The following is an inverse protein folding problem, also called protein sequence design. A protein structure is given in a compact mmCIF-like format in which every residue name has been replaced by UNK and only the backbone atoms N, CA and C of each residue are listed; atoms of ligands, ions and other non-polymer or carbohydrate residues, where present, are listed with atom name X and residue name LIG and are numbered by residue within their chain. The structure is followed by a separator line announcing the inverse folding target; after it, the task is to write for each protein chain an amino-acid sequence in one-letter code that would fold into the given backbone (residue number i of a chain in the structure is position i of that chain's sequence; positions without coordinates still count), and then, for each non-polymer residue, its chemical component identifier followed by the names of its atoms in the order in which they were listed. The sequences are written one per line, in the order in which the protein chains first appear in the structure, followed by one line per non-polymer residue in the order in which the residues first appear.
data_IF_393365296142
#
_entry.id   IF_393365296142
#
_cell.length_a   1.000
_cell.length_b   1.000
_cell.length_c   1.000
_cell.angle_alpha   90.00
_cell.angle_beta   90.00
_cell.angle_gamma   90.00
#
_symmetry.space_group_name_H-M   'P 1'
#
loop_
_entity.id
_entity.type
_entity.pdbx_description
1 polymer ?
#
# COMPACT_ATOMS: atom_id res chain seq x y z
N UNK A 1 -22.66 -13.95 0.43
CA UNK A 1 -21.22 -13.61 1.23
C UNK A 1 -22.20 -12.92 2.55
N UNK A 2 -21.01 -13.31 3.70
CA UNK A 2 -21.78 -13.37 5.30
C UNK A 2 -22.32 -11.86 5.35
N UNK A 3 -23.28 -11.32 6.12
CA UNK A 3 -24.23 -10.23 6.05
C UNK A 3 -22.91 -9.46 6.90
N UNK A 4 -22.44 -10.33 7.71
CA UNK A 4 -20.99 -9.04 8.56
C UNK A 4 -20.15 -8.69 7.44
N UNK A 5 -19.68 -9.79 6.86
CA UNK A 5 -18.69 -9.55 5.92
C UNK A 5 -19.05 -8.13 5.37
N UNK A 6 -20.33 -8.25 4.47
CA UNK A 6 -20.44 -6.76 3.42
C UNK A 6 -20.54 -5.63 4.53
N UNK A 7 -20.98 -5.86 5.78
CA UNK A 7 -21.07 -4.68 6.30
C UNK A 7 -19.48 -4.10 7.08
N UNK A 8 -18.60 -4.97 7.26
CA UNK A 8 -17.17 -4.40 7.27
C UNK A 8 -17.03 -3.94 6.62
N UNK A 9 -16.71 -4.63 5.27
CA UNK A 9 -15.87 -3.92 4.08
C UNK A 9 -16.51 -2.48 4.13
N UNK A 10 -17.91 -2.45 4.33
CA UNK A 10 -18.74 -1.11 3.75
C UNK A 10 -18.23 -0.33 5.14
N UNK A 11 -18.21 -0.14 5.93
CA UNK A 11 -17.55 0.97 7.62
C UNK A 11 -16.47 0.49 7.09
N UNK A 12 -15.32 -0.21 6.53
CA UNK A 12 -14.07 -0.04 6.13
C UNK A 12 -13.54 0.87 5.09
N UNK A 13 -14.49 0.29 3.73
CA UNK A 13 -13.93 1.77 2.68
C UNK A 13 -14.58 2.63 2.67
N UNK A 14 -15.97 3.05 3.81
CA UNK A 14 -16.30 4.73 3.75
C UNK A 14 -15.09 5.15 5.05
N UNK A 15 -14.57 4.88 5.88
CA UNK A 15 -13.56 5.55 6.22
C UNK A 15 -11.85 5.82 5.98
N UNK A 16 -12.57 7.53 6.10
CA UNK A 16 -11.67 8.37 5.51
C UNK A 16 -10.02 8.19 6.19
N UNK A 17 -9.79 7.67 7.38
CA UNK A 17 -8.69 7.27 7.67
C UNK A 17 -7.91 5.83 7.22
N UNK A 18 -9.02 5.11 7.08
CA UNK A 18 -8.28 3.41 6.22
C UNK A 18 -8.08 3.62 4.96
N UNK A 19 -9.08 4.58 4.36
CA UNK A 19 -8.42 4.88 2.67
C UNK A 19 -7.22 5.50 2.86
N UNK A 20 -6.84 6.47 3.27
CA UNK A 20 -5.72 7.60 3.74
C UNK A 20 -4.71 6.78 3.87
N UNK A 21 -4.51 5.67 4.71
CA UNK A 21 -3.58 4.94 5.56
C UNK A 21 -3.17 3.85 4.40
N UNK A 22 -4.37 2.87 3.15
CA UNK A 22 -4.31 2.53 2.31
C UNK A 22 -3.40 3.06 0.97
N UNK A 23 -3.73 4.30 1.14
CA UNK A 23 -2.70 5.05 0.14
C UNK A 23 -1.16 5.55 0.38
N UNK A 24 -1.21 5.35 1.32
CA UNK A 24 -0.29 6.20 2.29
C UNK A 24 1.16 5.27 2.03
N UNK A 25 0.83 4.04 2.68
CA UNK A 25 1.83 2.86 2.53
C UNK A 25 2.54 2.74 1.02
N UNK A 26 1.87 2.51 -0.13
CA UNK A 26 2.46 2.39 -1.37
C UNK A 26 3.17 3.62 -1.68
N UNK A 27 3.09 5.22 -1.32
CA UNK A 27 3.58 6.45 -1.36
C UNK A 27 4.78 6.30 -0.46
N UNK A 28 5.00 6.19 0.83
CA UNK A 28 5.80 5.53 1.47
C UNK A 28 6.90 4.73 1.37
N UNK A 29 6.57 3.16 0.76
CA UNK A 29 7.44 3.04 0.47
C UNK A 29 8.24 2.79 -0.93
N UNK A 30 7.76 3.76 -1.81
CA UNK A 30 8.10 4.09 -3.53
C UNK A 30 9.26 5.46 -2.79
N UNK A 31 8.72 6.00 -1.73
CA UNK A 31 9.69 7.36 -1.11
C UNK A 31 11.17 6.76 -0.85
N UNK A 32 10.54 5.74 0.06
CA UNK A 32 11.81 4.69 1.23
C UNK A 32 12.76 4.53 -0.26
N UNK A 33 11.92 3.82 -1.13
CA UNK A 33 12.83 3.19 -2.47
C UNK A 33 13.35 4.12 -3.35
N UNK A 34 12.79 5.49 -3.20
CA UNK A 34 13.96 6.47 -4.22
C UNK A 34 14.72 6.77 -3.33
N UNK A 35 14.75 6.61 -2.18
CA UNK A 35 15.93 7.17 -1.27
C UNK A 35 16.84 6.54 -0.76
N UNK A 36 16.82 5.05 -1.14
CA UNK A 36 17.55 4.10 -1.14
C UNK A 36 18.36 4.15 -2.62
N UNK A 37 17.78 4.16 -3.68
CA UNK A 37 18.32 3.82 -4.94
C UNK A 37 19.21 5.25 -5.15
N UNK A 38 18.54 6.06 -4.75
CA UNK A 38 19.94 7.56 -4.83
C UNK A 38 21.27 7.03 -4.08
N UNK A 39 21.09 6.30 -2.80
CA UNK A 39 22.23 5.95 -2.25
C UNK A 39 23.29 4.21 -2.63
N UNK A 40 22.17 4.17 -3.78
CA UNK A 40 22.87 3.11 -4.09
C UNK A 40 22.54 1.56 -3.64
N UNK A 41 21.48 1.69 -2.68
CA UNK A 41 21.27 0.53 -2.47
C UNK A 41 21.03 -0.72 -3.28
N UNK A 42 21.26 -1.68 -2.74
CA UNK A 42 20.82 -2.80 -4.09
C UNK A 42 19.68 -3.04 -3.86
N UNK A 43 18.57 -3.61 -5.12
CA UNK A 43 17.58 -3.54 -4.77
C UNK A 43 16.06 -2.73 -5.03
N UNK A 44 16.92 -1.42 -4.08
CA UNK A 44 15.94 -0.65 -4.33
C UNK A 44 15.28 0.51 -5.54
N UNK A 45 16.44 0.00 -6.34
CA UNK A 45 15.57 0.75 -7.79
C UNK A 45 14.29 -0.20 -8.38
N UNK A 46 14.19 -1.34 -8.25
CA UNK A 46 12.86 -2.00 -8.76
C UNK A 46 11.62 -1.69 -7.87
N UNK A 47 11.92 -1.18 -6.40
CA UNK A 47 10.83 -0.63 -5.40
C UNK A 47 10.45 0.61 -5.83
N UNK A 48 11.98 1.85 -5.98
CA UNK A 48 11.12 3.14 -6.71
C UNK A 48 10.36 3.09 -7.95
N UNK A 49 10.99 2.25 -9.08
CA UNK A 49 10.16 2.38 -10.32
C UNK A 49 8.63 2.16 -10.20
N UNK A 50 8.75 0.79 -9.91
CA UNK A 50 7.23 -0.13 -9.54
C UNK A 50 6.57 0.60 -8.50
N UNK A 51 6.95 0.79 -7.43
CA UNK A 51 6.22 1.74 -6.57
C UNK A 51 5.86 3.28 -6.98
N UNK A 52 6.19 4.41 -8.06
CA UNK A 52 5.87 5.18 -8.69
C UNK A 52 5.08 5.02 -9.59
N UNK A 53 4.98 3.86 -10.67
CA UNK A 53 4.16 3.15 -11.48
C UNK A 53 2.77 3.09 -10.75
N UNK A 54 2.72 2.65 -9.50
CA UNK A 54 1.79 1.48 -8.67
C UNK A 54 0.93 3.32 -8.15
N UNK A 55 1.68 4.10 -7.57
CA UNK A 55 1.17 5.31 -7.14
C UNK A 55 0.56 6.27 -7.87
N UNK A 56 1.31 6.23 -9.06
CA UNK A 56 0.33 6.94 -10.79
C UNK A 56 -0.43 6.12 -11.36
N UNK A 57 -0.84 4.99 -10.66
CA UNK A 57 -1.98 4.03 -10.78
C UNK A 57 -3.64 4.61 -10.32
N UNK A 58 -3.05 4.38 -8.72
CA UNK A 58 -4.06 4.64 -7.73
C UNK A 58 -4.01 6.20 -7.68
N UNK A 59 -3.44 7.12 -8.25
CA UNK A 59 -4.24 8.74 -8.60
C UNK A 59 -4.77 8.60 -9.57
N UNK A 60 -4.86 8.14 -10.85
CA UNK A 60 -5.51 7.98 -11.76
C UNK A 60 -6.99 8.01 -11.53
N UNK A 61 -7.80 8.86 -12.09
CA UNK A 61 -9.37 8.85 -11.90
C UNK A 61 -9.80 7.87 -12.74
N UNK A 62 -9.45 6.25 -12.37
CA UNK A 62 -10.13 5.14 -13.43
C UNK A 62 -11.44 5.10 -13.42
N UNK A 63 -12.03 5.29 -14.45
CA UNK A 63 -13.67 5.04 -14.68
C UNK A 63 -13.92 3.97 -15.76
N UNK A 64 -13.67 2.59 -14.93
CA UNK A 64 -14.18 1.31 -16.16
C UNK A 64 -15.61 1.27 -16.40
N UNK A 65 -15.98 1.46 -17.46
CA UNK A 65 -17.78 1.62 -17.87
C UNK A 65 -17.90 -0.46 -18.03
N UNK A 66 -17.16 -1.04 -18.36
CA UNK A 66 -17.33 -2.48 -17.95
C UNK A 66 -16.97 -3.21 -16.94
N UNK A 67 -18.12 -3.59 -16.14
CA UNK A 67 -17.40 -4.70 -14.76
C UNK A 67 -16.11 -5.56 -14.87
N UNK A 68 -15.95 -6.06 -15.68
CA UNK A 68 -14.95 -7.09 -15.98
C UNK A 68 -13.85 -6.27 -15.85
N UNK A 69 -13.41 -5.06 -16.14
CA UNK A 69 -11.64 -3.94 -16.50
C UNK A 69 -12.26 -3.31 -15.03
N UNK A 70 -13.35 -3.22 -14.43
CA UNK A 70 -13.08 -2.54 -12.91
C UNK A 70 -12.74 -3.90 -12.01
N UNK A 71 -13.09 -5.22 -12.17
CA UNK A 71 -12.75 -6.39 -11.30
C UNK A 71 -10.99 -6.70 -11.84
N UNK A 72 -10.39 -6.35 -12.85
CA UNK A 72 -9.44 -6.83 -12.76
C UNK A 72 -8.34 -5.36 -12.66
N UNK A 73 -9.14 -4.51 -12.45
CA UNK A 73 -8.21 -3.33 -11.85
C UNK A 73 -8.15 -3.32 -10.36
N UNK A 74 -9.27 -3.96 -9.70
CA UNK A 74 -8.88 -4.16 -8.39
C UNK A 74 -8.08 -5.24 -8.27
N UNK A 75 -8.20 -6.39 -8.86
CA UNK A 75 -6.98 -7.47 -8.54
C UNK A 75 -5.66 -7.26 -8.38
N UNK A 76 -5.73 -6.33 -9.96
CA UNK A 76 -4.22 -5.55 -10.13
C UNK A 76 -3.54 -5.12 -9.31
N UNK A 77 -4.28 -4.08 -8.40
CA UNK A 77 -4.46 -2.98 -7.67
C UNK A 77 -3.69 -3.72 -5.95
N UNK A 78 -4.50 -5.05 -5.83
CA UNK A 78 -4.08 -5.62 -4.63
C UNK A 78 -2.84 -6.86 -5.30
N UNK A 79 -2.56 -7.32 -6.23
CA UNK A 79 -1.27 -7.75 -6.58
C UNK A 79 -0.22 -6.84 -6.63
N UNK A 80 -0.08 -5.58 -7.25
CA UNK A 80 1.00 -4.37 -6.57
C UNK A 80 1.14 -4.45 -5.17
N UNK A 81 -0.04 -3.79 -4.55
CA UNK A 81 0.16 -3.99 -3.26
C UNK A 81 0.40 -4.60 -2.75
N UNK A 82 0.38 -6.06 -2.62
CA UNK A 82 0.92 -6.90 -2.02
C UNK A 82 2.81 -7.11 -2.46
N UNK A 83 2.93 -7.03 -3.42
CA UNK A 83 4.46 -7.23 -4.14
C UNK A 83 5.09 -6.25 -3.74
N UNK A 84 4.37 -4.82 -3.54
CA UNK A 84 4.93 -3.90 -3.04
C UNK A 84 5.75 -3.67 -1.69
N UNK A 85 4.31 -4.42 -1.02
CA UNK A 85 4.77 -4.79 0.42
C UNK A 85 5.71 -5.86 0.99
N UNK A 86 5.96 -6.80 -0.17
CA UNK A 86 7.09 -7.95 0.23
C UNK A 86 7.86 -7.53 -0.54
N UNK A 87 8.25 -7.10 -1.24
CA UNK A 87 9.38 -6.54 -1.81
C UNK A 87 10.13 -5.47 -1.13
N UNK A 88 9.95 -4.25 -0.66
CA UNK A 88 9.84 -3.70 0.93
C UNK A 88 10.62 -4.38 2.13
N UNK A 89 9.64 -5.51 2.22
CA UNK A 89 9.96 -6.28 3.36
C UNK A 89 10.94 -7.17 3.22
N UNK A 90 11.21 -7.88 2.07
CA UNK A 90 12.74 -8.19 1.58
C UNK A 90 13.72 -7.45 1.51
N UNK A 91 13.50 -6.45 0.81
CA UNK A 91 14.65 -5.02 0.76
C UNK A 91 15.40 -5.16 2.51
N UNK A 92 13.92 -4.69 3.53
CA UNK A 92 14.66 -4.43 5.04
C UNK A 92 15.36 -5.65 5.75
N UNK A 93 14.58 -6.75 5.47
CA UNK A 93 15.55 -8.41 6.35
C UNK A 93 16.56 -8.49 5.47
N UNK A 94 16.72 -8.75 4.13
CA UNK A 94 18.27 -9.30 2.99
C UNK A 94 18.98 -7.63 4.00
N UNK A 95 18.54 -6.84 3.72
CA UNK A 95 19.84 -5.57 3.70
C UNK A 95 19.46 -4.37 4.75
N UNK A 96 20.02 -3.83 5.35
CA UNK A 96 19.93 -2.92 6.37
C UNK A 96 19.62 -1.99 5.64
N UNK A 97 18.63 -1.14 5.34
CA UNK A 97 18.38 -0.22 4.38
C UNK A 97 18.36 1.30 4.45
N UNK A 98 19.83 1.68 3.83
CA UNK A 98 19.57 3.28 4.31
C UNK A 98 18.80 4.05 3.18
N UNK A 99 18.18 5.07 3.42
CA UNK A 99 18.13 5.67 5.32
C UNK A 99 17.34 4.84 6.27
N UNK A 100 17.39 4.57 7.14
CA UNK A 100 16.83 3.89 8.17
C UNK A 100 15.35 4.63 8.41
N UNK A 101 15.61 5.97 8.63
CA UNK A 101 14.03 6.28 9.28
C UNK A 101 12.84 6.63 7.82
N UNK A 102 13.37 6.17 6.17
CA UNK A 102 12.16 5.75 5.51
C UNK A 102 11.20 4.48 6.09
N UNK A 103 12.09 3.27 5.87
CA UNK A 103 11.31 2.24 6.20
C UNK A 103 10.93 2.27 7.84
N UNK A 104 11.18 2.89 8.95
CA UNK A 104 10.28 3.10 10.31
C UNK A 104 9.12 3.61 9.88
N UNK A 105 9.32 4.59 8.64
CA UNK A 105 7.54 5.11 8.84
C UNK A 105 6.58 3.97 8.00
N UNK A 106 7.42 3.25 7.17
CA UNK A 106 6.53 2.33 6.21
C UNK A 106 6.30 1.46 7.34
N UNK A 107 7.20 0.58 8.26
CA UNK A 107 6.61 -0.03 9.37
C UNK A 107 5.73 0.31 10.02
N UNK A 108 5.62 1.60 10.64
CA UNK A 108 4.72 2.31 11.67
C UNK A 108 3.03 2.62 10.70
N UNK A 109 3.46 2.82 9.16
CA UNK A 109 2.43 2.72 8.97
C UNK A 109 1.43 1.44 8.61
N UNK A 110 2.16 0.22 8.40
CA UNK A 110 1.87 -0.58 8.17
C UNK A 110 1.38 -1.56 9.52
N UNK A 111 1.54 -1.08 10.36
CA UNK A 111 1.19 -1.52 11.74
C UNK A 111 -0.26 -0.51 12.28
N UNK A 112 0.01 0.61 12.34
CA UNK A 112 -1.39 1.55 12.14
C UNK A 112 -2.48 1.61 11.22
N UNK A 113 -2.31 0.72 10.06
CA UNK A 113 -3.55 0.28 9.25
C UNK A 113 -4.27 -0.75 9.78
N UNK A 114 -3.96 -1.68 10.35
CA UNK A 114 -4.40 -3.08 11.01
C UNK A 114 -5.46 -2.09 12.19
N UNK A 115 -4.32 -1.57 13.04
CA UNK A 115 -5.02 -0.98 14.57
C UNK A 115 -6.22 0.12 14.24
N UNK A 116 -5.84 0.71 13.14
CA UNK A 116 -6.75 1.72 12.82
C UNK A 116 -8.33 1.12 12.43
N UNK A 117 -8.05 -0.06 11.63
CA UNK A 117 -9.12 -0.92 10.99
C UNK A 117 -10.43 -1.43 12.27
N UNK A 118 -9.50 -1.71 13.15
CA UNK A 118 -9.93 -2.52 14.20
C UNK A 118 -10.49 -1.73 15.02
N UNK A 119 -10.30 -0.36 15.31
CA UNK A 119 -11.42 0.97 15.94
C UNK A 119 -12.50 1.15 15.07
N UNK A 120 -11.98 1.01 14.03
CA UNK A 120 -13.10 1.61 13.26
C UNK A 120 -14.02 0.59 12.72
N UNK A 121 -13.49 -0.83 12.73
CA UNK A 121 -14.77 -1.90 13.36
C UNK A 121 -15.38 -1.82 14.55
N UNK A 122 -14.94 -1.33 15.34
CA UNK A 122 -15.45 -1.54 16.73
C UNK A 122 -16.53 -0.28 17.30
N UNK A 123 -15.96 0.78 16.42
CA UNK A 123 -16.97 2.02 16.85
C UNK A 123 -17.99 2.28 16.13
N UNK A 124 -18.15 1.74 14.88
CA UNK A 124 -18.78 1.54 13.84
C UNK A 124 -19.86 0.20 13.65
#
# INVERSE_FOLDING_TARGET
MEVWLEHAMTTLSASGPVRGLVAAVPVAITVAGIAGWRQRVEGAAPIALFGIAFCLWLAMPWNFAYLELRQTSLVLSILCWIWLVWAWARHVLGEWPAPIWGHWIVGTLLWVLPLTAGIVLLLG
#
